data_IF_371607367018
#
_entry.id   IF_371607367018
#
_cell.length_a   1.000
_cell.length_b   1.000
_cell.length_c   1.000
_cell.angle_alpha   90.00
_cell.angle_beta   90.00
_cell.angle_gamma   90.00
#
_symmetry.space_group_name_H-M   'P 1'
#
loop_
_entity.id
_entity.type
_entity.pdbx_description
1 polymer ?
#
# COMPACT_ATOMS: atom_id res chain seq x y z
N UNK A 1 1.91 14.52 -11.16
CA UNK A 1 0.79 15.05 -10.77
C UNK A 1 0.12 15.01 -9.22
N UNK A 2 0.12 15.81 -8.46
CA UNK A 2 -0.71 15.41 -7.29
C UNK A 2 -2.34 15.92 -7.63
N UNK A 3 -3.13 15.37 -7.36
CA UNK A 3 -4.77 15.53 -7.03
C UNK A 3 -5.24 16.21 -5.93
N UNK A 4 -4.77 17.66 -6.70
CA UNK A 4 -5.55 19.01 -5.45
C UNK A 4 -6.68 18.61 -4.66
N UNK A 5 -7.77 17.78 -5.41
CA UNK A 5 -8.85 17.87 -5.21
C UNK A 5 -9.28 16.54 -5.07
N UNK A 6 -9.64 16.02 -3.45
CA UNK A 6 -10.57 14.13 -3.53
C UNK A 6 -11.40 14.60 -4.24
N UNK A 7 -12.07 13.30 -4.67
CA UNK A 7 -13.44 13.20 -5.92
C UNK A 7 -14.41 11.93 -4.54
N UNK A 8 -15.28 13.05 -4.56
CA UNK A 8 -16.76 12.36 -3.67
C UNK A 8 -16.73 10.47 -3.63
N UNK A 9 -16.55 10.74 -2.38
CA UNK A 9 -16.65 8.79 -2.32
C UNK A 9 -15.04 8.20 -2.33
N UNK A 10 -14.02 9.03 -2.63
CA UNK A 10 -12.77 8.64 -2.79
C UNK A 10 -12.19 8.75 -1.08
N UNK A 11 -11.78 7.97 -0.83
CA UNK A 11 -11.28 7.00 0.55
C UNK A 11 -10.09 8.62 0.24
N UNK A 12 -9.29 8.70 1.44
CA UNK A 12 -8.02 9.45 1.45
C UNK A 12 -7.00 8.06 1.30
N UNK A 13 -5.68 8.07 0.67
CA UNK A 13 -4.84 7.95 0.67
C UNK A 13 -3.71 8.73 1.38
N UNK A 14 -2.61 7.39 1.86
CA UNK A 14 -1.75 8.24 2.69
C UNK A 14 -0.30 7.27 3.09
N UNK A 15 0.94 7.69 2.35
CA UNK A 15 1.93 6.83 2.45
C UNK A 15 2.72 6.89 3.67
N UNK A 16 3.02 6.16 4.03
CA UNK A 16 3.83 5.40 5.51
C UNK A 16 5.26 5.45 5.22
N UNK A 17 6.38 6.15 6.02
CA UNK A 17 7.88 6.55 5.55
C UNK A 17 8.16 6.94 4.49
N UNK A 18 9.11 6.43 3.55
CA UNK A 18 9.37 6.56 2.36
C UNK A 18 8.99 5.49 0.73
N UNK A 19 7.78 4.87 1.52
CA UNK A 19 6.65 4.08 0.05
C UNK A 19 6.13 4.80 -0.73
N UNK A 20 6.19 6.09 -0.84
CA UNK A 20 5.72 6.88 -1.57
C UNK A 20 6.76 6.98 -2.88
N UNK A 21 8.36 7.73 -2.52
CA UNK A 21 9.24 7.64 -3.15
C UNK A 21 9.80 6.68 -4.00
N UNK A 22 9.54 5.13 -2.77
CA UNK A 22 10.12 4.10 -3.51
C UNK A 22 9.19 3.66 -4.73
N UNK A 23 7.83 3.69 -4.79
CA UNK A 23 6.77 3.69 -5.89
C UNK A 23 7.39 4.59 -7.18
N UNK A 24 7.36 6.03 -6.38
CA UNK A 24 7.95 6.82 -7.89
C UNK A 24 9.36 6.70 -8.49
N UNK A 25 10.15 6.17 -7.92
CA UNK A 25 10.80 5.26 -8.68
C UNK A 25 11.68 4.30 -9.25
N UNK A 26 9.88 3.14 -9.47
CA UNK A 26 9.80 1.84 -10.06
C UNK A 26 9.59 2.54 -12.08
N UNK A 27 9.63 1.58 -12.71
CA UNK A 27 8.85 1.84 -14.15
C UNK A 27 7.97 2.29 -13.98
N UNK A 28 7.60 3.12 -14.73
CA UNK A 28 6.74 3.85 -15.36
C UNK A 28 5.24 2.82 -15.10
N UNK A 29 5.50 1.84 -16.12
CA UNK A 29 4.44 1.04 -16.19
C UNK A 29 4.13 0.55 -15.48
N UNK A 30 4.90 0.03 -14.13
CA UNK A 30 4.85 -0.26 -12.72
C UNK A 30 3.89 0.38 -11.96
N UNK A 31 4.34 1.98 -11.77
CA UNK A 31 4.02 2.92 -11.08
C UNK A 31 2.40 2.95 -11.30
N UNK A 32 1.90 2.96 -13.05
CA UNK A 32 0.59 2.71 -13.29
C UNK A 32 0.02 1.53 -12.91
N UNK A 33 -0.04 0.76 -12.70
CA UNK A 33 -0.55 -0.51 -12.59
C UNK A 33 -0.74 -0.40 -10.94
N UNK A 34 0.53 -0.34 -10.26
CA UNK A 34 0.07 -0.31 -8.79
C UNK A 34 -0.92 1.37 -8.26
N UNK A 35 -0.60 2.35 -9.30
CA UNK A 35 -1.40 3.28 -8.99
C UNK A 35 -2.96 3.11 -9.35
N UNK A 36 -3.24 2.71 -10.40
CA UNK A 36 -4.58 1.92 -10.78
C UNK A 36 -5.63 1.19 -9.67
N UNK A 37 -4.53 0.33 -9.35
CA UNK A 37 -5.05 -1.01 -8.10
C UNK A 37 -5.43 -0.08 -6.79
N UNK A 38 -4.48 1.16 -6.14
CA UNK A 38 -4.79 1.75 -5.31
C UNK A 38 -5.65 2.78 -5.11
N UNK A 39 -5.70 3.01 -6.85
CA UNK A 39 -7.57 4.13 -7.37
C UNK A 39 -8.56 3.17 -7.11
N UNK A 40 -8.19 1.76 -7.32
CA UNK A 40 -9.82 0.93 -7.19
C UNK A 40 -9.75 0.96 -5.47
N UNK A 41 -9.39 0.72 -4.43
CA UNK A 41 -9.07 0.22 -3.40
C UNK A 41 -9.93 1.70 -2.09
N UNK A 42 -9.33 3.00 -3.38
CA UNK A 42 -9.85 4.30 -2.79
C UNK A 42 -11.32 4.67 -2.47
N UNK A 43 -11.82 3.49 -3.85
CA UNK A 43 -13.18 4.02 -3.65
C UNK A 43 -13.83 2.53 -3.39
N UNK A 44 -13.71 1.66 -2.15
CA UNK A 44 -13.66 0.59 -1.61
C UNK A 44 -13.77 -0.27 -2.25
N UNK A 45 -13.05 -0.77 -3.78
CA UNK A 45 -12.64 -1.78 -4.36
C UNK A 45 -11.87 -2.78 -4.13
N UNK A 46 -11.97 -3.68 -4.69
CA UNK A 46 -10.64 -4.95 -4.44
C UNK A 46 -10.01 -5.09 -5.86
N UNK A 47 -8.98 -4.57 -6.33
CA UNK A 47 -8.43 -4.60 -7.88
C UNK A 47 -7.73 -6.50 -7.60
N UNK A 48 -8.49 -6.76 -8.96
CA UNK A 48 -8.11 -8.31 -9.04
C UNK A 48 -6.61 -9.23 -8.97
N UNK A 49 -5.75 -7.91 -8.82
CA UNK A 49 -4.18 -8.26 -8.68
C UNK A 49 -4.11 -8.26 -7.01
N UNK A 50 -5.00 -7.86 -6.44
CA UNK A 50 -4.68 -7.47 -4.76
C UNK A 50 -4.66 -8.80 -4.40
N UNK A 51 -3.98 -9.48 -3.50
CA UNK A 51 -3.77 -10.85 -2.48
C UNK A 51 -3.94 -10.37 -1.31
N UNK A 52 -4.07 -10.78 -0.22
CA UNK A 52 -3.95 -10.84 1.38
C UNK A 52 -2.31 -10.99 1.46
N UNK A 53 -1.81 -9.98 2.34
CA UNK A 53 -0.69 -10.09 2.96
C UNK A 53 -1.01 -11.02 4.01
N UNK A 54 0.58 -12.41 4.10
CA UNK A 54 0.67 -12.95 5.01
C UNK A 54 1.73 -13.10 5.73
N UNK A 55 0.72 -12.48 7.32
CA UNK A 55 2.17 -12.28 8.39
C UNK A 55 1.52 -11.25 9.26
N UNK A 56 0.57 -10.53 9.08
CA UNK A 56 0.03 -9.07 9.71
C UNK A 56 -1.12 -9.39 10.12
N UNK A 57 -1.96 -10.37 9.93
CA UNK A 57 -3.62 -10.75 9.70
C UNK A 57 -4.18 -10.04 8.81
N UNK A 58 -5.76 -10.17 9.18
CA UNK A 58 -6.43 -9.22 8.40
C UNK A 58 -6.49 -8.24 7.46
N UNK A 59 -7.08 -8.00 6.72
CA UNK A 59 -7.03 -6.31 5.98
C UNK A 59 -5.67 -5.46 5.57
N UNK A 60 -4.64 -6.79 5.21
CA UNK A 60 -3.32 -6.12 4.80
C UNK A 60 -3.24 -6.94 3.46
N UNK A 61 -3.15 -6.34 2.45
CA UNK A 61 -2.69 -6.71 1.01
C UNK A 61 -1.79 -6.35 0.68
N UNK A 62 -1.64 -7.18 -1.02
CA UNK A 62 -0.31 -6.61 -1.50
C UNK A 62 -0.68 -6.43 -2.95
N UNK A 63 -0.11 -5.41 -3.80
CA UNK A 63 -0.40 -5.68 -5.46
C UNK A 63 0.98 -6.01 -5.86
N UNK A 64 0.36 -6.83 -6.79
CA UNK A 64 1.96 -7.15 -7.41
C UNK A 64 2.05 -6.70 -9.12
N UNK A 65 3.02 -5.99 -9.50
CA UNK A 65 3.30 -5.63 -10.83
C UNK A 65 5.08 -5.85 -11.84
N UNK A 66 4.64 -6.64 -12.92
CA UNK A 66 5.60 -7.33 -12.91
C UNK A 66 6.57 -6.59 -14.46
N UNK A 67 7.37 -6.02 -13.90
CA UNK A 67 8.66 -5.56 -15.92
C UNK A 67 9.74 -6.05 -16.08
N UNK A 68 9.86 -6.20 -17.12
CA UNK A 68 11.13 -7.17 -17.64
C UNK A 68 11.79 -8.13 -16.98
N UNK A 69 11.13 -8.74 -16.29
CA UNK A 69 11.87 -10.37 -15.56
C UNK A 69 11.79 -9.97 -14.18
N UNK A 70 11.32 -8.99 -13.43
CA UNK A 70 11.46 -8.23 -12.39
C UNK A 70 9.87 -8.14 -11.87
N UNK A 71 9.71 -8.53 -10.70
CA UNK A 71 8.64 -8.19 -9.93
C UNK A 71 8.23 -6.87 -8.99
N UNK A 72 7.76 -6.08 -8.83
CA UNK A 72 7.57 -4.80 -7.97
C UNK A 72 6.15 -5.30 -7.11
N UNK A 73 5.93 -4.90 -5.95
CA UNK A 73 5.10 -5.00 -5.10
C UNK A 73 4.79 -3.53 -4.07
N UNK A 74 3.70 -3.37 -4.11
CA UNK A 74 2.92 -2.72 -3.17
C UNK A 74 2.06 -2.85 -1.77
N UNK A 75 2.38 -3.10 -0.70
CA UNK A 75 1.60 -3.40 0.74
C UNK A 75 0.92 -1.85 1.35
N UNK A 76 -0.47 -2.46 1.64
CA UNK A 76 -1.36 -1.60 1.79
C UNK A 76 -2.47 -1.75 2.80
N UNK A 77 -2.80 -1.59 3.74
CA UNK A 77 -3.77 -1.40 4.57
C UNK A 77 -5.18 -0.87 4.37
N UNK A 78 -6.44 -1.58 4.77
CA UNK A 78 -7.85 -1.03 4.64
C UNK A 78 -8.76 -1.29 5.85
N UNK A 79 -7.73 -1.88 7.00
CA UNK A 79 -8.13 -1.81 8.37
C UNK A 79 -8.94 -0.60 9.18
N UNK A 80 -8.59 0.50 8.75
CA UNK A 80 -8.93 1.34 8.85
C UNK A 80 -10.24 2.25 8.11
N UNK A 81 -11.29 2.30 8.34
CA UNK A 81 -12.53 2.31 7.57
C UNK A 81 -12.63 3.66 6.74
N UNK A 82 -12.26 4.46 6.72
CA UNK A 82 -11.92 5.82 6.07
C UNK A 82 -10.78 6.00 5.64
N UNK A 83 -9.73 5.35 5.35
CA UNK A 83 -8.09 5.70 4.53
C UNK A 83 -7.42 4.56 4.75
N UNK A 84 -7.00 4.31 3.96
CA UNK A 84 -6.06 3.73 2.79
C UNK A 84 -4.64 4.42 3.44
N UNK A 85 -3.46 3.13 3.56
CA UNK A 85 -2.76 3.61 4.09
C UNK A 85 -1.20 2.55 3.73
N UNK A 86 -0.71 3.24 2.48
CA UNK A 86 0.00 2.51 1.66
C UNK A 86 1.66 2.19 2.44
N UNK A 87 1.85 0.93 3.14
CA UNK A 87 2.71 0.63 3.98
C UNK A 87 4.15 0.58 3.45
N UNK A 88 3.94 -0.32 2.39
CA UNK A 88 5.71 -0.45 1.52
C UNK A 88 5.87 -0.80 0.00
N UNK A 89 6.51 0.10 -1.13
CA UNK A 89 7.12 -0.51 -1.80
C UNK A 89 7.58 -0.75 -1.97
N UNK A 90 8.07 -1.97 -3.17
CA UNK A 90 9.50 -2.67 -3.10
C UNK A 90 9.64 -3.80 -4.36
N UNK A 91 11.28 -3.61 -4.92
CA UNK A 91 11.00 -4.32 -6.21
C UNK A 91 11.72 -6.12 -5.28
N UNK A 92 10.92 -6.98 -5.65
CA UNK A 92 11.41 -8.29 -5.24
C UNK A 92 12.69 -8.61 -5.79
N UNK A 93 14.25 -8.67 -5.08
CA UNK A 93 15.16 -8.67 -5.30
C UNK A 93 15.23 -10.15 -5.97
N UNK A 94 14.95 -11.48 -5.54
CA UNK A 94 14.72 -12.96 -6.33
C UNK A 94 13.96 -13.14 -7.39
N UNK A 95 13.82 -13.66 -7.92
CA UNK A 95 13.23 -14.44 -9.46
C UNK A 95 12.34 -15.04 -8.63
N UNK A 96 13.41 -16.46 -7.67
CA UNK A 96 12.80 -17.50 -7.09
C UNK A 96 12.55 -17.74 -6.23
N UNK A 97 12.54 -16.35 -5.35
CA UNK A 97 12.37 -16.26 -3.96
C UNK A 97 10.68 -16.59 -3.50
N UNK A 98 9.92 -17.58 -3.68
CA UNK A 98 8.51 -17.32 -3.28
C UNK A 98 8.36 -16.19 -1.72
N UNK A 99 9.36 -16.33 -0.76
CA UNK A 99 9.05 -15.43 0.30
C UNK A 99 9.56 -14.40 0.12
N UNK A 100 8.70 -12.74 0.40
CA UNK A 100 9.49 -11.81 0.76
C UNK A 100 10.59 -11.59 1.89
N UNK A 101 11.66 -10.43 1.54
CA UNK A 101 13.07 -10.85 2.88
C UNK A 101 12.14 -10.16 4.41
N UNK A 102 13.04 -10.89 4.89
CA UNK A 102 12.96 -10.78 6.04
C UNK A 102 12.61 -9.16 7.20
N UNK A 103 13.57 -8.45 6.48
CA UNK A 103 13.23 -7.17 6.08
C UNK A 103 12.63 -6.30 5.84
N UNK A 104 11.70 -6.78 4.62
CA UNK A 104 10.56 -5.89 4.30
C UNK A 104 9.30 -6.26 4.95
N UNK A 105 9.37 -7.43 5.45
CA UNK A 105 8.40 -7.72 6.29
C UNK A 105 8.76 -7.22 7.78
N UNK A 106 9.57 -7.11 8.25
CA UNK A 106 9.65 -6.03 9.66
C UNK A 106 9.33 -4.68 9.23
N UNK A 107 9.45 -4.47 7.95
CA UNK A 107 9.01 -3.06 7.73
C UNK A 107 7.68 -2.76 7.91
N UNK A 108 6.97 -3.76 7.20
CA UNK A 108 6.07 -3.74 6.85
C UNK A 108 5.45 -3.82 8.28
N UNK A 109 5.41 -4.37 9.34
CA UNK A 109 4.69 -4.49 10.67
C UNK A 109 5.35 -3.45 11.21
N UNK A 110 6.03 -2.44 11.36
CA UNK A 110 6.67 -1.30 11.56
C UNK A 110 5.72 -0.44 11.60
N UNK A 111 5.55 0.02 9.58
CA UNK A 111 5.10 0.72 9.26
C UNK A 111 3.49 0.72 9.63
N UNK A 112 3.25 -0.64 9.71
CA UNK A 112 1.62 -0.56 9.63
C UNK A 112 1.18 -0.56 11.45
N UNK A 113 2.30 0.17 12.62
CA UNK A 113 2.15 0.25 14.00
C UNK A 113 2.31 1.42 13.51
N UNK A 114 2.84 2.61 12.70
CA UNK A 114 2.74 3.75 12.62
C UNK A 114 1.81 4.26 11.83
N UNK A 115 1.11 3.38 10.86
CA UNK A 115 -0.13 3.77 10.09
C UNK A 115 -1.28 3.71 11.48
N UNK A 116 -1.54 2.56 12.38
CA UNK A 116 -2.52 2.50 13.05
C UNK A 116 -2.61 4.07 14.26
N UNK A 117 -1.26 4.40 15.00
CA UNK A 117 -0.49 5.49 15.61
C UNK A 117 -1.29 6.71 14.87
N UNK A 118 -1.16 7.18 13.92
CA UNK A 118 -1.47 8.25 12.86
C UNK A 118 -3.21 8.32 12.68
N UNK A 119 -3.73 7.00 12.46
CA UNK A 119 -5.23 6.71 12.87
C UNK A 119 -5.62 7.56 13.80
N UNK A 120 -5.36 6.42 14.91
CA UNK A 120 -5.77 6.99 16.04
C UNK A 120 -5.78 8.50 16.50
N UNK A 121 -4.32 9.25 16.50
CA UNK A 121 -4.43 10.08 16.70
C UNK A 121 -5.32 11.69 15.51
N UNK A 122 -5.41 11.07 14.20
CA UNK A 122 -6.11 11.62 13.68
C UNK A 122 -7.97 11.62 13.61
N UNK A 123 -8.22 10.72 14.34
CA UNK A 123 -9.71 10.29 14.06
C UNK A 123 -10.15 9.76 15.57
N UNK A 124 -9.45 10.14 16.32
CA UNK A 124 -9.68 10.29 17.82
C UNK A 124 -10.80 11.68 18.16
N UNK A 125 -10.48 12.63 17.28
CA UNK A 125 -11.87 13.21 17.63
C UNK A 125 -13.06 13.30 16.78
N UNK A 126 -13.25 12.14 16.01
CA UNK A 126 -14.69 12.17 15.48
C UNK A 126 -15.60 11.05 16.04
N UNK A 127 -14.88 10.89 17.15
CA UNK A 127 -15.54 9.94 18.10
C UNK A 127 -16.62 10.25 19.69
N UNK A 128 -16.83 11.68 19.60
CA UNK A 128 -17.17 12.71 20.88
C UNK A 128 -18.56 13.36 20.02
#
# INVERSE_FOLDING_TARGET
MARLKRVLGEKPLFWVGSSKDDLVAFPEAVQEKIGTALSVVQFGGKHPSAKPWRGEGPGVFEVMADHRGDTYRAVYTVRFQDVVYVLHAFQKKSPSGIRTSKRDVELIARRLNEARIDFEVRYAKDQK
#
